data_IF_523201590159
#
_entry.id   IF_523201590159
#
_cell.length_a   1.000
_cell.length_b   1.000
_cell.length_c   1.000
_cell.angle_alpha   90.00
_cell.angle_beta   90.00
_cell.angle_gamma   90.00
#
_symmetry.space_group_name_H-M   'P 1'
#
loop_
_entity.id
_entity.type
_entity.pdbx_description
1 polymer ?
#
# COMPACT_ATOMS: atom_id res chain seq x y z
N UNK A 1 54.80 16.56 14.62
CA UNK A 1 54.28 15.69 14.92
C UNK A 1 53.02 16.05 15.91
N UNK A 2 51.27 16.26 15.02
CA UNK A 2 50.31 16.44 15.46
C UNK A 2 49.17 15.71 15.15
N UNK A 3 48.54 14.68 15.76
CA UNK A 3 47.57 13.61 15.14
C UNK A 3 46.30 14.15 14.60
N UNK A 4 46.09 14.13 13.13
CA UNK A 4 44.92 14.04 12.31
C UNK A 4 43.64 13.29 13.14
N UNK A 5 42.69 14.11 13.83
CA UNK A 5 41.90 12.95 14.43
C UNK A 5 40.31 13.04 13.38
N UNK A 6 40.41 11.74 12.80
CA UNK A 6 39.79 11.45 11.82
C UNK A 6 38.33 10.85 13.01
N UNK A 7 37.21 11.86 13.00
CA UNK A 7 35.72 11.91 13.53
C UNK A 7 35.11 10.45 12.51
N UNK A 8 35.59 9.57 13.06
CA UNK A 8 34.02 8.67 11.95
C UNK A 8 33.17 8.97 12.57
N UNK A 9 32.06 9.60 11.82
CA UNK A 9 30.59 9.42 11.78
C UNK A 9 30.29 7.61 11.66
N UNK A 10 30.29 7.11 12.80
CA UNK A 10 29.14 5.76 12.68
C UNK A 10 27.98 5.41 12.06
N UNK A 11 27.35 5.41 11.05
CA UNK A 11 27.06 5.46 10.48
C UNK A 11 26.19 3.78 10.96
N UNK A 12 25.17 3.52 11.87
CA UNK A 12 25.05 2.38 12.50
C UNK A 12 23.97 1.78 11.79
N UNK A 13 24.45 1.08 10.45
CA UNK A 13 23.57 -0.11 9.81
C UNK A 13 23.05 -1.09 10.48
N UNK A 14 22.06 -1.16 11.13
CA UNK A 14 21.28 -2.16 11.58
C UNK A 14 21.01 -2.83 10.65
N UNK A 15 22.41 -3.95 10.32
CA UNK A 15 21.60 -5.33 9.99
C UNK A 15 20.73 -6.26 10.15
N UNK A 16 19.31 -5.98 10.39
CA UNK A 16 18.33 -6.86 10.65
C UNK A 16 18.31 -8.21 9.95
N UNK A 17 19.25 -9.15 10.37
CA UNK A 17 19.63 -11.00 10.10
C UNK A 17 18.11 -11.08 9.67
N UNK A 18 18.20 -11.52 8.27
CA UNK A 18 16.88 -12.44 7.86
C UNK A 18 16.56 -14.04 8.00
N UNK A 19 15.99 -14.03 8.86
CA UNK A 19 15.04 -15.47 9.57
C UNK A 19 14.29 -15.42 10.29
N UNK A 20 12.93 -14.59 10.10
CA UNK A 20 11.90 -15.05 10.87
C UNK A 20 10.30 -14.60 10.24
N UNK A 21 9.52 -15.66 9.76
CA UNK A 21 8.35 -15.51 9.87
C UNK A 21 8.01 -15.45 11.13
N UNK A 22 8.74 -14.79 12.36
CA UNK A 22 8.17 -15.11 13.51
C UNK A 22 7.23 -14.26 14.60
N UNK A 23 6.78 -12.86 13.88
CA UNK A 23 6.27 -11.69 14.61
C UNK A 23 5.53 -11.28 13.60
N UNK A 24 4.29 -11.52 14.45
CA UNK A 24 3.44 -10.79 13.30
C UNK A 24 2.90 -9.44 13.48
N UNK A 25 3.57 -8.93 14.47
CA UNK A 25 3.67 -7.50 14.94
C UNK A 25 5.11 -6.08 14.87
N UNK A 26 5.81 -6.42 14.06
CA UNK A 26 6.90 -6.20 13.94
C UNK A 26 6.69 -4.65 13.17
N UNK A 27 5.55 -4.26 12.09
CA UNK A 27 5.16 -3.43 11.71
C UNK A 27 4.32 -2.37 12.84
N UNK A 28 3.66 -2.83 13.98
CA UNK A 28 3.39 -2.20 14.76
C UNK A 28 3.76 -2.02 15.87
N UNK A 29 5.08 -2.75 15.90
CA UNK A 29 6.24 -2.40 17.05
C UNK A 29 7.16 -1.04 16.29
N UNK A 30 7.69 -1.13 15.29
CA UNK A 30 7.86 -0.20 14.76
C UNK A 30 6.88 1.11 14.50
N UNK A 31 6.01 1.10 14.86
CA UNK A 31 5.10 2.82 14.38
C UNK A 31 4.97 3.27 15.77
N UNK A 32 4.65 1.90 17.28
CA UNK A 32 3.99 2.31 18.37
C UNK A 32 5.31 2.76 19.52
N UNK A 33 6.11 1.88 19.30
CA UNK A 33 7.65 1.70 19.92
C UNK A 33 8.72 2.63 19.32
N UNK A 34 8.73 3.23 18.47
CA UNK A 34 9.71 3.97 17.59
C UNK A 34 9.39 4.84 16.71
N UNK A 35 8.47 5.11 15.64
CA UNK A 35 8.35 6.15 14.68
C UNK A 35 7.52 7.41 15.77
N UNK A 36 6.59 6.72 16.44
CA UNK A 36 5.14 7.49 17.33
C UNK A 36 6.02 8.33 18.62
N UNK A 37 6.83 7.36 19.21
CA UNK A 37 7.81 8.38 20.64
C UNK A 37 8.82 8.62 19.76
N UNK A 38 9.63 8.73 19.04
CA UNK A 38 10.77 9.74 18.58
C UNK A 38 10.55 10.82 17.91
N UNK A 39 8.99 10.69 17.20
CA UNK A 39 8.83 11.72 16.74
C UNK A 39 7.80 12.68 18.34
N UNK A 40 7.10 12.07 18.86
CA UNK A 40 7.09 12.92 20.12
C UNK A 40 8.04 13.78 20.81
N UNK A 41 9.16 12.82 20.83
CA UNK A 41 10.01 13.39 22.26
C UNK A 41 11.13 14.86 21.14
N UNK A 42 11.55 14.62 19.69
CA UNK A 42 12.25 15.05 19.33
C UNK A 42 11.76 15.51 17.73
N UNK A 43 10.64 15.53 17.21
CA UNK A 43 9.89 16.10 16.16
C UNK A 43 10.76 14.92 14.90
N UNK A 44 11.32 13.98 15.05
CA UNK A 44 12.07 13.14 14.18
C UNK A 44 10.99 11.73 13.78
N UNK A 45 10.97 12.09 12.56
CA UNK A 45 9.99 10.84 12.06
C UNK A 45 10.78 9.29 12.35
N UNK A 46 12.28 9.06 12.22
CA UNK A 46 13.37 8.05 12.28
C UNK A 46 12.59 6.71 13.04
N UNK A 47 12.24 5.54 12.76
CA UNK A 47 12.81 4.91 11.59
C UNK A 47 11.60 5.16 9.59
N UNK A 48 10.41 5.93 10.91
CA UNK A 48 9.87 6.10 9.88
C UNK A 48 10.35 7.61 8.80
N UNK A 49 9.98 7.81 7.22
CA UNK A 49 9.85 8.65 6.88
C UNK A 49 9.02 9.94 7.33
N UNK A 50 7.96 9.45 7.54
CA UNK A 50 7.17 10.42 7.72
C UNK A 50 6.26 10.02 8.74
N UNK A 51 5.92 10.88 9.99
CA UNK A 51 5.06 10.83 10.98
C UNK A 51 4.00 12.24 11.45
N UNK A 52 2.43 12.10 10.80
CA UNK A 52 1.65 12.51 10.78
C UNK A 52 0.39 12.13 11.72
N UNK A 53 0.43 12.76 13.00
CA UNK A 53 -0.43 11.95 14.25
C UNK A 53 -1.69 12.24 13.85
N UNK A 54 -2.09 14.06 13.46
CA UNK A 54 -3.13 14.63 13.46
C UNK A 54 -3.66 13.92 12.44
N UNK A 55 -3.08 13.62 11.10
CA UNK A 55 -3.83 13.38 10.14
C UNK A 55 -4.06 11.55 9.73
N UNK A 56 -3.54 11.02 11.71
CA UNK A 56 -3.85 9.13 11.64
C UNK A 56 -2.89 8.32 10.85
N UNK A 57 -1.52 8.93 10.42
CA UNK A 57 -0.56 8.00 9.72
C UNK A 57 0.91 7.77 9.88
N UNK A 58 1.35 7.10 9.93
CA UNK A 58 3.07 6.87 9.30
C UNK A 58 3.43 6.48 8.17
N UNK A 59 4.53 6.68 7.31
CA UNK A 59 5.04 6.56 6.38
C UNK A 59 6.20 5.79 6.50
N UNK A 60 6.99 4.22 6.39
CA UNK A 60 7.67 4.17 6.20
C UNK A 60 8.49 3.29 4.52
N UNK A 61 9.73 3.50 4.78
CA UNK A 61 10.51 2.79 3.32
C UNK A 61 10.56 0.95 3.72
N UNK A 62 9.84 0.49 2.58
CA UNK A 62 9.87 -0.94 2.63
C UNK A 62 11.65 -1.79 2.33
N UNK A 63 11.39 -2.64 3.13
CA UNK A 63 13.15 -3.19 3.45
C UNK A 63 13.30 -3.83 1.69
N UNK A 64 11.77 -4.24 1.06
CA UNK A 64 11.78 -4.59 -0.10
C UNK A 64 11.87 -3.67 -1.15
N UNK A 65 12.33 -3.92 -2.48
CA UNK A 65 12.65 -3.39 -3.28
C UNK A 65 13.64 -2.03 -3.24
N UNK A 66 13.87 -1.33 -4.08
CA UNK A 66 14.35 0.27 -4.18
C UNK A 66 13.11 1.05 -4.07
N UNK A 67 12.49 1.13 -4.15
CA UNK A 67 11.33 2.12 -4.69
C UNK A 67 9.90 1.64 -3.15
N UNK A 68 9.52 0.99 -2.91
CA UNK A 68 8.52 0.65 -2.45
C UNK A 68 8.34 1.33 -0.56
N UNK A 69 7.30 1.75 -0.32
CA UNK A 69 7.05 2.69 1.08
C UNK A 69 5.25 1.49 1.68
N UNK A 70 5.32 2.12 2.42
CA UNK A 70 4.34 1.42 3.67
C UNK A 70 3.66 2.51 3.82
N UNK A 71 2.49 2.69 4.17
CA UNK A 71 1.49 3.86 4.52
C UNK A 71 0.76 3.12 5.64
N UNK A 72 1.06 3.37 6.72
CA UNK A 72 0.53 2.66 8.40
C UNK A 72 -0.53 3.60 9.23
N UNK A 73 -1.55 3.32 9.44
CA UNK A 73 -2.44 3.87 10.94
C UNK A 73 -1.31 4.11 11.78
N UNK A 74 -1.68 5.36 12.97
CA UNK A 74 -1.22 5.35 14.10
C UNK A 74 -2.75 5.50 15.04
N UNK A 75 -3.37 4.68 14.45
CA UNK A 75 -3.99 3.59 15.56
C UNK A 75 -4.34 1.98 14.81
N UNK A 76 -4.73 1.33 16.07
CA UNK A 76 -4.48 -0.06 16.22
C UNK A 76 -5.46 -0.75 15.60
N UNK A 77 -4.91 -1.53 13.50
CA UNK A 77 -5.85 -1.52 12.41
C UNK A 77 -5.44 -2.50 11.84
N UNK A 78 -5.67 -3.91 12.52
CA UNK A 78 -4.52 -5.22 12.01
C UNK A 78 -4.67 -4.72 10.35
N UNK A 79 -5.59 -4.89 9.96
CA UNK A 79 -5.81 -4.48 8.24
C UNK A 79 -7.19 -4.40 7.63
N UNK A 80 -7.44 -4.77 6.56
CA UNK A 80 -8.83 -4.80 5.53
C UNK A 80 -10.13 -5.64 6.68
N UNK A 81 -9.92 -6.30 7.27
CA UNK A 81 -10.78 -7.28 7.96
C UNK A 81 -11.31 -6.45 9.01
N UNK A 82 -10.94 -5.14 9.26
CA UNK A 82 -11.18 -4.66 10.54
C UNK A 82 -12.14 -3.63 10.54
N UNK A 83 -13.70 -3.62 11.10
CA UNK A 83 -14.61 -2.68 10.84
C UNK A 83 -14.26 -1.44 10.65
N UNK A 84 -13.83 -0.84 11.62
CA UNK A 84 -12.91 0.31 11.38
C UNK A 84 -12.50 0.96 10.22
N UNK A 85 -12.24 0.88 9.02
CA UNK A 85 -12.09 0.71 7.76
C UNK A 85 -13.57 1.36 7.41
N UNK A 86 -14.94 0.62 7.68
CA UNK A 86 -15.68 0.96 6.95
C UNK A 86 -16.72 2.17 7.98
N UNK A 87 -15.85 3.04 9.17
CA UNK A 87 -16.66 4.28 9.64
C UNK A 87 -16.28 5.08 8.59
N UNK A 88 -17.17 6.17 8.49
CA UNK A 88 -16.83 7.46 7.77
C UNK A 88 -15.76 8.45 8.24
N UNK A 89 -15.73 8.42 9.75
CA UNK A 89 -14.83 9.20 10.14
C UNK A 89 -13.36 8.72 10.11
N UNK A 90 -13.06 7.67 9.74
CA UNK A 90 -11.31 7.28 9.45
C UNK A 90 -11.01 7.43 8.52
N UNK A 91 -9.47 7.92 8.21
CA UNK A 91 -8.47 8.56 7.67
C UNK A 91 -8.97 7.35 5.70
N UNK A 92 -9.16 8.15 5.15
CA UNK A 92 -9.10 7.42 3.56
C UNK A 92 -7.90 7.01 3.19
N UNK A 93 -6.80 6.15 4.15
CA UNK A 93 -5.53 5.65 3.85
C UNK A 93 -5.10 5.57 2.01
N UNK A 94 -6.00 4.73 1.38
CA UNK A 94 -5.81 4.64 -0.11
C UNK A 94 -5.10 5.75 -0.77
N UNK A 95 -6.09 7.68 -0.38
CA UNK A 95 -5.98 8.62 -0.80
C UNK A 95 -4.76 9.30 -0.47
N UNK A 96 -4.46 9.11 1.10
CA UNK A 96 -3.17 9.06 1.49
C UNK A 96 -2.22 8.30 1.08
N UNK A 97 -1.92 7.66 0.94
CA UNK A 97 -0.63 6.67 0.39
C UNK A 97 -0.80 6.99 -1.51
N UNK A 98 -1.90 7.23 -1.84
CA UNK A 98 -1.74 8.29 -3.30
C UNK A 98 -0.99 9.51 -2.54
N UNK A 99 -1.45 10.23 -1.86
CA UNK A 99 -0.65 11.90 -1.39
C UNK A 99 0.97 11.40 -1.29
N UNK A 100 1.32 10.33 -0.59
CA UNK A 100 2.98 9.80 -0.22
C UNK A 100 3.29 9.17 -1.34
N UNK A 101 2.68 9.02 -2.48
CA UNK A 101 3.62 8.88 -3.65
C UNK A 101 4.46 9.38 -3.97
N UNK A 102 4.73 10.69 -3.67
CA UNK A 102 6.01 11.45 -4.06
C UNK A 102 7.43 10.95 -3.55
N UNK A 103 7.53 10.34 -1.98
CA UNK A 103 8.34 9.24 -1.44
C UNK A 103 8.94 8.54 -2.69
N UNK A 104 8.44 7.89 -3.39
CA UNK A 104 9.09 7.11 -4.68
C UNK A 104 9.88 8.12 -4.92
N UNK A 105 8.95 9.06 -6.13
CA UNK A 105 10.20 10.03 -6.51
C UNK A 105 11.18 10.66 -5.92
N UNK A 106 10.96 11.20 -4.44
CA UNK A 106 12.18 11.58 -4.14
C UNK A 106 13.28 10.38 -4.07
N UNK A 107 13.07 9.21 -3.68
CA UNK A 107 14.11 8.08 -3.65
C UNK A 107 14.44 7.84 -5.17
N UNK A 108 13.84 7.65 -6.07
CA UNK A 108 14.29 7.81 -7.32
C UNK A 108 15.20 8.48 -7.31
N UNK A 109 15.16 10.02 -7.34
CA UNK A 109 15.79 11.28 -7.56
C UNK A 109 15.62 12.01 -9.09
N UNK A 110 13.93 11.74 -9.58
CA UNK A 110 13.78 12.20 -10.73
C UNK A 110 11.71 12.26 -10.58
N UNK A 111 11.21 12.44 -10.98
CA UNK A 111 9.38 12.12 -11.17
C UNK A 111 9.56 10.57 -11.46
N UNK A 112 8.23 10.16 -11.11
CA UNK A 112 7.96 8.82 -11.62
C UNK A 112 6.22 9.32 -11.86
N UNK A 113 6.08 8.79 -13.68
CA UNK A 113 5.07 8.73 -13.79
C UNK A 113 3.64 8.18 -13.13
N UNK A 114 2.60 8.61 -12.64
CA UNK A 114 1.54 8.38 -11.65
C UNK A 114 1.11 6.99 -12.50
N UNK A 115 1.33 6.58 -13.71
CA UNK A 115 0.56 5.47 -14.76
C UNK A 115 1.60 4.53 -13.82
N UNK A 116 2.51 4.61 -13.29
CA UNK A 116 3.62 3.65 -12.94
C UNK A 116 3.60 3.33 -11.60
N UNK A 117 2.70 3.70 -10.98
CA UNK A 117 2.27 3.58 -9.34
C UNK A 117 1.39 3.07 -9.39
N UNK A 118 1.49 2.02 -8.20
CA UNK A 118 -0.02 1.10 -7.59
C UNK A 118 0.07 1.33 -6.10
N UNK A 119 -0.84 1.29 -5.37
CA UNK A 119 -1.24 1.08 -4.18
C UNK A 119 -2.29 -0.29 -4.08
N UNK A 120 -1.18 -1.04 -2.63
CA UNK A 120 -2.45 -2.10 -2.80
C UNK A 120 -2.28 -2.60 -1.37
N UNK A 121 -2.93 -3.17 -0.98
CA UNK A 121 -3.19 -3.81 0.60
C UNK A 121 -3.74 -4.99 -0.09
N UNK A 122 -3.01 -6.42 1.15
CA UNK A 122 -3.31 -8.02 1.13
C UNK A 122 -4.51 -7.97 2.15
N UNK A 123 -5.16 -9.15 2.00
CA UNK A 123 -6.19 -9.51 2.87
C UNK A 123 -5.32 -10.54 3.96
N UNK A 124 -5.78 -10.58 4.89
CA UNK A 124 -5.56 -11.51 6.11
C UNK A 124 -4.52 -12.79 5.96
N UNK A 125 -5.11 -13.24 4.96
CA UNK A 125 -4.25 -14.45 4.68
C UNK A 125 -3.48 -14.27 3.88
N UNK A 126 -3.20 -12.80 2.63
CA UNK A 126 -2.11 -12.46 2.20
C UNK A 126 -0.75 -12.09 2.61
N UNK A 127 -1.21 -11.66 3.70
CA UNK A 127 -0.04 -11.29 4.67
C UNK A 127 0.60 -11.46 5.44
N UNK A 128 1.79 -11.19 6.56
CA UNK A 128 2.54 -11.29 7.35
C UNK A 128 2.53 -10.73 8.50
N UNK A 129 1.98 -9.74 7.98
CA UNK A 129 2.04 -8.84 9.48
C UNK A 129 0.85 -8.25 9.86
N UNK A 130 0.66 -8.17 11.10
CA UNK A 130 -0.95 -7.26 11.77
C UNK A 130 -0.85 -6.31 12.20
N UNK A 131 -0.51 -5.45 11.40
CA UNK A 131 -0.57 -3.81 11.50
C UNK A 131 -1.29 -3.73 10.24
N UNK A 132 -2.09 -3.09 9.73
CA UNK A 132 -2.59 -1.89 8.56
C UNK A 132 -1.36 -1.43 7.92
N UNK A 133 -0.94 -1.84 6.51
CA UNK A 133 -0.35 -1.76 5.41
C UNK A 133 -0.37 -1.35 3.93
N UNK A 134 -0.63 -0.46 3.53
CA UNK A 134 -0.51 -0.05 2.02
C UNK A 134 0.57 0.18 1.50
N UNK A 135 0.87 -1.22 0.79
CA UNK A 135 1.90 -0.51 -0.25
C UNK A 135 1.90 0.09 -1.42
N UNK A 136 3.08 1.00 -1.24
CA UNK A 136 2.92 2.24 -2.35
C UNK A 136 4.44 1.48 -3.30
N UNK A 137 4.24 1.19 -4.59
CA UNK A 137 4.93 0.88 -5.19
C UNK A 137 4.94 1.20 -6.78
N UNK A 138 6.08 0.34 -7.90
CA UNK A 138 5.41 0.17 -8.76
C UNK A 138 4.36 -1.02 -9.32
N UNK A 139 3.82 -0.72 -10.43
CA UNK A 139 2.91 -1.68 -11.24
C UNK A 139 3.80 -2.25 -12.00
N UNK A 140 3.58 -4.03 -12.00
CA UNK A 140 3.94 -4.78 -12.66
C UNK A 140 3.56 -4.11 -14.55
N UNK A 141 4.41 -4.69 -15.53
CA UNK A 141 4.13 -4.19 -16.87
C UNK A 141 2.86 -5.06 -17.19
N UNK A 142 2.78 -6.41 -16.94
CA UNK A 142 1.87 -7.24 -17.22
C UNK A 142 0.39 -6.47 -16.75
N UNK A 143 0.56 -6.40 -15.66
CA UNK A 143 -1.06 -5.83 -14.50
C UNK A 143 -1.65 -4.13 -15.45
N UNK A 144 -0.31 -3.31 -15.86
CA UNK A 144 -0.54 -2.33 -16.43
C UNK A 144 -1.09 -2.30 -17.66
N UNK A 145 -0.58 -3.27 -18.53
CA UNK A 145 -1.03 -3.76 -19.50
C UNK A 145 -2.43 -4.46 -19.87
N UNK A 146 -2.60 -5.12 -18.88
CA UNK A 146 -4.20 -5.51 -19.15
C UNK A 146 -4.86 -4.83 -18.46
N UNK A 147 -4.65 -3.46 -17.44
CA UNK A 147 -5.53 -2.58 -17.47
C UNK A 147 -6.03 -1.54 -18.58
N UNK A 148 -4.99 -1.39 -19.44
CA UNK A 148 -5.12 -0.27 -20.50
C UNK A 148 -6.04 -1.27 -21.66
N UNK A 149 -5.56 -2.66 -21.19
CA UNK A 149 -6.61 -3.09 -22.64
C UNK A 149 -7.80 -3.04 -22.32
N UNK A 150 -8.45 -2.45 -20.85
CA UNK A 150 -10.09 -2.77 -20.93
C UNK A 150 -10.32 -1.45 -20.30
N UNK A 151 -9.43 -0.37 -20.42
CA UNK A 151 -9.66 0.97 -20.05
C UNK A 151 -11.48 1.18 -20.55
N UNK A 152 -11.67 1.35 -21.86
CA UNK A 152 -12.97 2.03 -21.87
C UNK A 152 -14.07 0.59 -21.69
N UNK A 153 -13.72 -0.37 -21.08
CA UNK A 153 -14.79 -1.38 -20.45
C UNK A 153 -15.04 -1.09 -18.78
N UNK A 154 -14.11 -0.62 -18.21
CA UNK A 154 -14.28 -0.77 -17.10
C UNK A 154 -14.97 0.88 -16.54
N UNK A 155 -16.14 0.59 -15.84
CA UNK A 155 -17.31 1.77 -15.68
C UNK A 155 -17.44 1.85 -14.01
N UNK A 156 -18.38 2.72 -13.26
CA UNK A 156 -18.62 3.28 -12.30
C UNK A 156 -19.84 2.39 -11.20
N UNK A 157 -19.24 0.68 -11.93
CA UNK A 157 -19.89 -0.49 -11.15
C UNK A 157 -18.78 -1.52 -10.65
N UNK A 158 -18.68 -1.93 -9.57
CA UNK A 158 -17.93 -3.72 -9.30
C UNK A 158 -18.18 -4.23 -10.47
N UNK A 159 -17.55 -5.01 -11.82
CA UNK A 159 -17.69 -5.66 -12.39
C UNK A 159 -16.00 -6.51 -12.27
N UNK A 160 -16.54 -7.63 -13.15
CA UNK A 160 -15.09 -9.13 -13.10
C UNK A 160 -13.94 -8.24 -14.28
N UNK A 161 -12.80 -8.44 -13.99
CA UNK A 161 -12.34 -7.85 -15.03
C UNK A 161 -11.76 -8.96 -16.14
N UNK A 162 -12.12 -8.83 -17.39
CA UNK A 162 -11.72 -10.08 -17.94
C UNK A 162 -10.39 -10.48 -18.06
N UNK A 163 -10.17 -11.62 -18.07
CA UNK A 163 -9.07 -12.31 -18.02
C UNK A 163 -7.97 -12.26 -16.79
N UNK A 164 -8.52 -11.10 -16.00
CA UNK A 164 -7.95 -11.41 -14.23
C UNK A 164 -6.69 -10.72 -14.41
N UNK A 165 -5.93 -10.90 -13.60
CA UNK A 165 -4.67 -10.18 -12.92
C UNK A 165 -3.72 -11.50 -12.55
N UNK A 166 -2.49 -12.33 -13.10
CA UNK A 166 -1.69 -13.21 -12.28
C UNK A 166 -2.16 -14.29 -12.24
N UNK A 167 -3.68 -14.82 -13.05
CA UNK A 167 -4.15 -16.08 -13.21
C UNK A 167 -5.46 -15.96 -12.13
N UNK A 168 -5.69 -14.97 -11.38
CA UNK A 168 -6.11 -14.20 -10.15
C UNK A 168 -7.80 -13.76 -10.78
N UNK A 169 -9.04 -13.81 -10.73
CA UNK A 169 -10.05 -13.21 -10.57
C UNK A 169 -10.11 -11.95 -9.63
N UNK A 170 -10.52 -10.63 -10.18
CA UNK A 170 -10.19 -9.66 -9.76
C UNK A 170 -11.81 -8.91 -10.25
N UNK A 171 -12.37 -8.17 -9.37
CA UNK A 171 -13.38 -6.88 -9.83
C UNK A 171 -12.41 -5.52 -9.91
N UNK A 172 -12.92 -4.84 -10.81
CA UNK A 172 -12.60 -3.29 -11.03
C UNK A 172 -13.79 -2.40 -11.37
N UNK A 173 -13.43 -1.39 -10.77
CA UNK A 173 -14.31 -0.33 -10.75
C UNK A 173 -13.44 1.00 -11.10
N UNK A 174 -14.23 1.92 -11.85
CA UNK A 174 -13.70 3.02 -12.44
C UNK A 174 -14.31 4.17 -11.07
N UNK A 175 -13.19 5.36 -10.64
CA UNK A 175 -13.32 6.19 -10.07
C UNK A 175 -13.16 7.84 -10.26
N UNK A 176 -13.47 8.77 -10.05
CA UNK A 176 -12.74 9.73 -10.45
C UNK A 176 -11.44 9.96 -9.60
N UNK A 177 -10.29 11.29 -9.05
CA UNK A 177 -9.77 11.78 -8.02
C UNK A 177 -10.92 12.17 -6.79
N UNK A 178 -11.71 13.03 -7.16
CA UNK A 178 -12.85 13.46 -6.77
C UNK A 178 -13.33 12.61 -5.57
N UNK A 179 -13.94 11.47 -6.51
CA UNK A 179 -14.65 10.52 -5.74
C UNK A 179 -13.32 9.35 -5.01
N UNK A 180 -12.43 9.34 -5.24
CA UNK A 180 -11.12 8.74 -4.26
C UNK A 180 -11.22 9.36 -3.06
N UNK A 181 -11.00 10.83 -3.18
CA UNK A 181 -10.16 11.67 -1.96
C UNK A 181 -12.16 11.48 -1.10
N UNK A 182 -12.98 11.61 -1.75
CA UNK A 182 -14.31 11.65 -1.11
C UNK A 182 -14.81 10.32 -0.46
N UNK A 183 -14.32 9.07 -0.72
CA UNK A 183 -14.90 8.10 -0.25
C UNK A 183 -13.58 7.29 -0.37
N UNK A 184 -13.85 6.02 0.22
CA UNK A 184 -12.63 5.31 1.07
C UNK A 184 -12.81 4.36 -0.02
N UNK A 185 -12.16 3.11 -0.70
CA UNK A 185 -11.92 2.20 -1.79
C UNK A 185 -12.49 0.71 -0.58
N UNK A 186 -12.31 0.65 0.68
CA UNK A 186 -13.25 -0.07 1.40
C UNK A 186 -14.26 0.02 1.91
N UNK A 187 -14.83 1.22 2.03
CA UNK A 187 -16.32 1.97 1.84
C UNK A 187 -16.86 1.48 0.61
N UNK A 188 -16.57 2.07 -0.30
CA UNK A 188 -17.07 1.26 -2.09
C UNK A 188 -17.26 -0.12 -2.30
N UNK A 189 -16.45 -0.87 -1.62
CA UNK A 189 -16.08 -2.40 -1.52
C UNK A 189 -17.23 -3.13 -0.72
N UNK A 190 -17.24 -2.64 0.60
CA UNK A 190 -18.42 -3.59 1.37
C UNK A 190 -19.74 -2.53 0.96
N UNK A 191 -20.42 -1.65 0.73
CA UNK A 191 -21.41 -1.20 0.16
C UNK A 191 -21.93 -1.63 -1.27
N UNK A 192 -21.05 -1.74 -1.84
CA UNK A 192 -21.70 -2.09 -3.42
C UNK A 192 -21.40 -3.42 -4.00
N UNK A 193 -20.50 -3.82 -3.29
CA UNK A 193 -19.85 -5.19 -3.99
C UNK A 193 -20.62 -6.44 -3.14
N UNK A 194 -21.47 -7.48 -3.80
CA UNK A 194 -21.81 -8.58 -3.34
C UNK A 194 -21.41 -9.00 -1.92
N UNK A 195 -22.22 -8.96 -1.11
CA UNK A 195 -21.80 -10.03 -0.17
C UNK A 195 -20.54 -9.64 0.68
N UNK A 196 -19.84 -8.31 -0.05
CA UNK A 196 -18.47 -8.07 0.80
C UNK A 196 -18.49 -7.30 1.48
N UNK A 197 -19.50 -6.47 2.44
CA UNK A 197 -19.12 -6.30 3.95
C UNK A 197 -19.22 -7.56 5.02
N UNK A 198 -19.64 -8.42 4.76
CA UNK A 198 -19.87 -9.34 5.86
C UNK A 198 -18.18 -10.22 5.75
N UNK A 199 -17.62 -10.03 4.87
CA UNK A 199 -16.23 -10.68 4.58
C UNK A 199 -15.11 -9.95 3.84
N UNK A 200 -14.79 -9.03 4.71
CA UNK A 200 -13.89 -7.75 4.06
C UNK A 200 -12.70 -8.13 4.35
N UNK A 201 -12.29 -8.96 5.30
CA UNK A 201 -10.78 -9.60 5.60
C UNK A 201 -10.40 -10.96 4.44
N UNK A 202 -10.99 -11.31 3.52
CA UNK A 202 -10.91 -12.17 2.59
C UNK A 202 -10.60 -11.22 1.28
N UNK A 203 -10.73 -10.31 1.40
CA UNK A 203 -10.38 -9.06 0.06
C UNK A 203 -8.93 -8.61 0.53
N UNK A 204 -8.47 -8.76 -1.17
CA UNK A 204 -6.83 -7.80 -1.28
C UNK A 204 -7.51 -6.93 -1.86
N UNK A 205 -7.30 -5.39 -1.93
CA UNK A 205 -7.81 -4.44 -2.65
C UNK A 205 -6.66 -3.44 -3.37
N UNK A 206 -6.81 -3.08 -4.52
CA UNK A 206 -5.38 -1.89 -4.81
C UNK A 206 -5.86 -1.10 -5.58
N UNK A 207 -5.53 -0.08 -5.94
CA UNK A 207 -5.54 1.11 -7.03
C UNK A 207 -4.66 2.09 -7.84
N UNK A 208 -5.29 2.03 -8.82
CA UNK A 208 -4.20 2.17 -9.94
C UNK A 208 -4.83 3.11 -10.87
N UNK A 209 -3.99 4.64 -10.92
CA UNK A 209 -4.28 5.51 -12.34
C UNK A 209 -4.42 5.20 -13.59
N UNK A 210 -5.48 5.33 -14.54
CA UNK A 210 -5.58 5.01 -15.79
C UNK A 210 -4.60 6.20 -16.17
N UNK A 211 -4.77 5.85 -17.64
CA UNK A 211 -4.27 6.89 -18.71
C UNK A 211 -4.91 8.27 -19.11
N UNK A 212 -6.55 8.39 -19.18
CA UNK A 212 -7.33 9.52 -18.54
C UNK A 212 -7.34 9.68 -17.22
N UNK A 213 -6.10 9.52 -16.57
CA UNK A 213 -6.30 10.49 -14.88
C UNK A 213 -7.41 9.67 -14.41
N UNK A 214 -8.18 9.07 -14.55
CA UNK A 214 -9.16 8.24 -13.61
C UNK A 214 -8.55 7.32 -12.79
N UNK A 215 -9.05 6.54 -11.76
CA UNK A 215 -8.55 5.42 -11.04
C UNK A 215 -9.30 3.91 -11.21
N UNK A 216 -8.60 3.03 -11.33
CA UNK A 216 -9.48 2.13 -11.11
C UNK A 216 -9.10 1.30 -10.05
N UNK A 217 -9.80 0.98 -8.66
CA UNK A 217 -10.35 0.10 -7.66
C UNK A 217 -9.92 -1.21 -8.13
N UNK A 218 -9.60 -2.29 -7.66
CA UNK A 218 -9.52 -3.54 -7.75
C UNK A 218 -9.55 -4.21 -6.48
N UNK A 219 -11.00 -5.29 -6.63
CA UNK A 219 -10.63 -6.49 -5.74
C UNK A 219 -10.56 -7.96 -5.73
N UNK A 220 -9.93 -8.43 -5.54
CA UNK A 220 -9.58 -9.95 -5.07
C UNK A 220 -10.00 -10.54 -3.92
N UNK A 221 -10.43 -11.65 -4.05
CA UNK A 221 -10.56 -12.44 -2.93
C UNK A 221 -10.30 -13.70 -3.15
N UNK A 222 -10.05 -14.03 -1.30
CA UNK A 222 -9.42 -15.51 -1.29
C UNK A 222 -10.34 -16.56 -1.66
N UNK A 223 -9.78 -17.11 -2.82
CA UNK A 223 -10.40 -18.71 -3.15
C UNK A 223 -9.41 -19.79 -3.22
N UNK A 224 -8.83 -20.55 -2.17
CA UNK A 224 -8.00 -21.75 -2.03
C UNK A 224 -8.39 -22.61 -3.55
N UNK A 225 -8.96 -22.70 -3.88
CA UNK A 225 -8.90 -23.80 -4.94
C UNK A 225 -8.41 -23.28 -6.71
N UNK A 226 -8.25 -21.82 -6.44
CA UNK A 226 -7.36 -21.12 -7.20
C UNK A 226 -5.61 -20.45 -6.78
N UNK A 227 -5.79 -20.88 -5.58
CA UNK A 227 -4.16 -20.49 -4.76
C UNK A 227 -4.25 -19.21 -4.64
N UNK A 228 -5.33 -18.20 -4.79
CA UNK A 228 -5.40 -16.81 -4.74
C UNK A 228 -5.45 -17.04 -2.81
N UNK A 229 -4.63 -16.12 -2.47
CA UNK A 229 -4.62 -15.47 -0.89
C UNK A 229 -5.07 -13.80 -1.06
N UNK A 230 -5.70 -13.44 -1.98
CA UNK A 230 -6.20 -12.34 -2.32
C UNK A 230 -5.06 -11.45 -1.47
N UNK A 231 -3.81 -11.01 -2.03
CA UNK A 231 -2.51 -10.53 -2.04
C UNK A 231 -2.36 -9.86 -3.15
N UNK A 232 -3.25 -8.15 -3.12
CA UNK A 232 -2.99 -7.45 -4.33
C UNK A 232 -1.66 -7.33 -4.47
N UNK A 233 -0.75 -6.66 -3.27
CA UNK A 233 0.71 -6.61 -4.04
C UNK A 233 0.72 -7.75 -4.99
N UNK A 234 0.32 -8.65 -5.29
CA UNK A 234 0.87 -9.26 -6.60
C UNK A 234 1.00 -9.00 -7.90
N UNK A 235 0.61 -7.36 -8.03
CA UNK A 235 0.10 -6.15 -9.33
C UNK A 235 1.24 -5.45 -9.47
N UNK A 236 1.77 -5.45 -8.37
CA UNK A 236 3.40 -4.81 -8.29
C UNK A 236 4.34 -5.47 -8.63
N UNK A 237 5.29 -4.76 -8.77
CA UNK A 237 7.08 -5.56 -9.50
C UNK A 237 7.61 -4.14 -8.58
N UNK A 238 8.63 -4.83 -7.36
CA UNK A 238 9.18 -4.08 -6.59
C UNK A 238 10.38 -3.38 -7.28
N UNK A 239 11.17 -3.74 -8.71
CA UNK A 239 11.92 -3.94 -9.01
C UNK A 239 11.57 -2.49 -10.21
N UNK A 240 10.71 -1.91 -9.89
CA UNK A 240 10.21 -1.16 -11.01
C UNK A 240 10.50 -1.22 -12.58
N UNK A 241 10.26 -2.47 -13.08
CA UNK A 241 10.70 -2.57 -14.69
C UNK A 241 10.18 -1.24 -15.30
N UNK A 242 9.11 -1.38 -15.07
CA UNK A 242 8.30 0.07 -15.75
C UNK A 242 8.75 1.22 -15.86
N UNK A 243 9.63 1.46 -15.12
CA UNK A 243 10.72 2.65 -15.01
C UNK A 243 12.06 2.40 -15.73
N UNK A 244 12.24 1.22 -16.56
CA UNK A 244 13.64 0.85 -17.66
C UNK A 244 13.30 1.80 -18.88
#
# INVERSE_FOLDING_TARGET
MKKMGFLFLAVVAIAVMSLNAKDPNVLRKIVFEKCLPNYEKSQNPSPCIEVKPDAGYVVLKDINGPLQYLLMPTTHISGIESPLLLDLSMPNFFYLSWQARDFMSKKYGKPIPDSAISLTINSKKGRSQNHFHIHISCISLEARKQLDNHLKKINSRWSPLSGGLNGHKYLVRRVTESELAQKSPFIMLAKEAPNAHKRMGDYGLAVVQQSDNSFVLLATRFNPLTSNRASAEEIQDHECAILR
#
